data_IF_834895060110
#
_entry.id   IF_834895060110
#
_cell.length_a   1.000
_cell.length_b   1.000
_cell.length_c   1.000
_cell.angle_alpha   90.00
_cell.angle_beta   90.00
_cell.angle_gamma   90.00
#
_symmetry.space_group_name_H-M   'P 1'
#
loop_
_entity.id
_entity.type
_entity.pdbx_description
1 polymer ?
#
# COMPACT_ATOMS: atom_id res chain seq x y z
N UNK A 1 11.38 12.96 -4.32
CA UNK A 1 12.28 12.38 -5.46
C UNK A 1 13.39 11.69 -4.99
N UNK A 2 14.09 12.14 -4.14
CA UNK A 2 15.47 11.52 -3.69
C UNK A 2 15.55 10.05 -3.73
N UNK A 3 14.36 9.23 -2.48
CA UNK A 3 13.89 8.29 -2.60
C UNK A 3 13.86 7.27 -3.57
N UNK A 4 13.14 7.95 -5.01
CA UNK A 4 13.21 7.59 -6.08
C UNK A 4 14.24 7.47 -6.56
N UNK A 5 15.74 8.10 -6.75
CA UNK A 5 16.81 8.19 -7.34
C UNK A 5 17.10 7.11 -6.73
N UNK A 6 17.10 7.09 -5.20
CA UNK A 6 18.14 5.80 -4.25
C UNK A 6 17.17 4.27 -5.46
N UNK A 7 16.16 4.55 -5.33
CA UNK A 7 15.44 3.14 -5.92
C UNK A 7 15.86 2.73 -7.62
N UNK A 8 16.06 3.81 -8.35
CA UNK A 8 16.56 3.71 -9.64
C UNK A 8 18.12 3.53 -9.57
N UNK A 9 19.07 3.68 -8.67
CA UNK A 9 20.28 3.57 -8.45
C UNK A 9 20.43 2.23 -8.15
N UNK A 10 19.23 1.48 -7.58
CA UNK A 10 19.57 0.09 -6.24
C UNK A 10 20.42 0.31 -5.54
N UNK A 11 20.52 1.59 -4.53
CA UNK A 11 21.43 1.77 -3.52
C UNK A 11 20.91 0.86 -2.67
N UNK A 12 19.56 0.45 -2.28
CA UNK A 12 19.53 -0.40 -0.74
C UNK A 12 20.16 -1.97 -1.31
N UNK A 13 19.92 -2.46 -2.24
CA UNK A 13 20.40 -3.77 -2.84
C UNK A 13 21.64 -3.34 -2.62
N UNK A 14 22.66 -2.76 -3.28
CA UNK A 14 24.41 -2.60 -2.96
C UNK A 14 24.39 -2.94 -2.00
N UNK A 15 23.72 -1.96 -0.76
CA UNK A 15 24.39 -1.68 0.70
C UNK A 15 24.26 -3.16 1.03
N UNK A 16 23.25 -3.81 0.91
CA UNK A 16 22.35 -5.06 1.66
C UNK A 16 23.59 -6.08 1.14
N UNK A 17 23.92 -6.29 -0.09
CA UNK A 17 24.87 -6.93 -0.90
C UNK A 17 25.82 -7.28 -0.42
N UNK A 18 26.76 -5.91 -0.01
CA UNK A 18 27.80 -5.61 0.48
C UNK A 18 28.06 -6.08 2.17
N UNK A 19 26.96 -6.41 2.52
CA UNK A 19 27.10 -7.11 3.75
C UNK A 19 27.31 -6.79 5.14
N UNK A 20 27.96 -5.24 4.93
CA UNK A 20 28.87 -4.13 5.78
C UNK A 20 28.94 -3.11 5.91
N UNK A 21 28.93 -1.74 6.90
CA UNK A 21 28.46 -0.76 6.50
C UNK A 21 29.52 0.01 5.17
N UNK A 22 29.00 0.04 4.36
CA UNK A 22 29.80 0.89 2.73
C UNK A 22 30.41 2.11 2.76
N UNK A 23 31.64 2.23 2.23
CA UNK A 23 31.89 3.58 2.47
C UNK A 23 31.52 4.45 1.22
N UNK A 24 31.58 5.58 1.01
CA UNK A 24 30.73 7.08 0.02
C UNK A 24 31.82 5.83 -1.59
N UNK A 25 33.01 5.84 -1.77
CA UNK A 25 33.89 5.23 -2.29
C UNK A 25 33.67 3.95 -3.38
N UNK A 26 33.18 3.06 -2.10
CA UNK A 26 32.68 1.89 -2.67
C UNK A 26 31.43 1.51 -2.81
N UNK A 27 30.72 2.61 -2.45
CA UNK A 27 29.15 3.27 -3.01
C UNK A 27 29.50 3.28 -4.62
N UNK A 28 29.85 4.29 -4.74
CA UNK A 28 30.30 4.62 -6.32
C UNK A 28 30.98 3.84 -7.14
N UNK A 29 31.73 2.94 -6.93
CA UNK A 29 32.15 1.75 -7.19
C UNK A 29 31.33 0.97 -7.83
N UNK A 30 30.29 0.26 -7.00
CA UNK A 30 29.58 -0.40 -6.64
C UNK A 30 28.14 -0.41 -7.32
N UNK A 31 27.92 0.76 -7.50
CA UNK A 31 26.82 1.56 -8.90
C UNK A 31 27.37 1.97 -10.44
N UNK A 32 28.46 1.66 -10.34
CA UNK A 32 29.24 1.81 -11.78
C UNK A 32 28.92 3.73 -12.25
N UNK A 33 29.06 4.74 -10.99
CA UNK A 33 29.17 5.81 -11.28
C UNK A 33 30.28 6.89 -11.63
N UNK A 34 30.45 7.64 -12.80
CA UNK A 34 31.12 8.34 -12.60
C UNK A 34 32.33 8.99 -11.33
N UNK A 35 33.18 9.18 -10.93
CA UNK A 35 34.07 9.97 -10.25
C UNK A 35 33.62 11.35 -10.02
N UNK A 36 32.89 12.43 -11.49
CA UNK A 36 32.78 13.61 -11.31
C UNK A 36 31.66 13.67 -10.49
N UNK A 37 30.74 12.65 -10.15
CA UNK A 37 29.61 12.51 -9.44
C UNK A 37 29.82 12.36 -7.96
N UNK A 38 30.63 11.79 -7.71
CA UNK A 38 31.12 12.10 -5.98
C UNK A 38 30.24 12.88 -5.30
N UNK A 39 30.18 14.08 -5.13
CA UNK A 39 29.75 15.17 -4.60
C UNK A 39 28.40 15.04 -4.48
N UNK A 40 27.66 14.80 -5.92
CA UNK A 40 26.05 14.30 -6.16
C UNK A 40 25.52 13.46 -5.26
N UNK A 41 26.18 12.16 -5.45
CA UNK A 41 26.06 11.21 -4.67
C UNK A 41 25.92 11.18 -3.49
N UNK A 42 26.78 12.02 -2.63
CA UNK A 42 27.28 12.74 -1.34
C UNK A 42 25.98 13.31 -0.97
N UNK A 43 25.74 14.31 -1.65
CA UNK A 43 24.14 14.92 -1.51
C UNK A 43 23.69 14.02 -1.34
N UNK A 44 22.94 13.47 -2.20
CA UNK A 44 21.56 12.26 -2.12
C UNK A 44 21.82 11.20 -1.05
N UNK A 45 22.97 10.91 -0.54
CA UNK A 45 23.03 9.90 0.61
C UNK A 45 22.76 10.48 1.93
N UNK A 46 23.03 12.39 2.01
CA UNK A 46 22.84 13.44 2.93
C UNK A 46 21.31 12.92 3.23
N UNK A 47 21.07 13.52 2.31
CA UNK A 47 19.18 13.37 2.34
C UNK A 47 18.55 12.37 2.78
N UNK A 48 19.15 11.12 2.28
CA UNK A 48 18.37 9.58 2.27
C UNK A 48 18.99 9.21 4.20
N UNK A 49 20.13 9.77 5.02
CA UNK A 49 20.24 9.66 6.29
C UNK A 49 19.60 10.45 6.98
N UNK A 50 18.90 11.94 6.54
CA UNK A 50 18.21 12.55 7.08
C UNK A 50 17.11 11.88 7.03
N UNK A 51 16.20 11.75 5.96
CA UNK A 51 15.18 10.88 5.97
C UNK A 51 14.87 9.57 6.48
N UNK A 52 16.02 9.33 6.93
CA UNK A 52 16.41 8.27 8.21
C UNK A 52 15.80 6.58 6.91
N UNK A 53 16.43 6.81 6.09
CA UNK A 53 16.42 5.62 5.01
C UNK A 53 18.03 4.99 5.36
N UNK A 54 19.05 5.47 5.35
CA UNK A 54 20.19 5.48 5.74
C UNK A 54 20.68 5.78 6.94
N UNK A 55 21.28 4.85 7.59
CA UNK A 55 21.94 5.01 8.64
C UNK A 55 23.37 5.10 8.23
N UNK A 56 24.07 6.50 9.01
CA UNK A 56 25.42 6.90 9.01
C UNK A 56 26.40 6.65 9.95
N UNK A 57 27.27 5.37 9.87
CA UNK A 57 28.42 4.72 10.78
C UNK A 57 29.73 5.67 10.41
N UNK A 58 30.80 5.03 11.31
CA UNK A 58 32.23 5.52 10.93
C UNK A 58 33.02 3.86 11.15
N UNK A 59 34.28 3.82 10.25
CA UNK A 59 34.47 2.47 10.05
C UNK A 59 35.70 2.56 10.94
N UNK A 60 36.92 1.96 11.13
CA UNK A 60 38.06 1.73 12.19
C UNK A 60 39.14 3.03 11.14
N UNK A 61 38.93 3.40 10.21
CA UNK A 61 39.40 4.59 9.60
C UNK A 61 39.17 6.06 9.90
N UNK A 62 38.14 6.06 10.58
CA UNK A 62 37.78 6.96 10.60
C UNK A 62 36.33 8.05 9.21
N UNK A 63 36.34 7.03 8.54
CA UNK A 63 35.88 7.30 7.49
C UNK A 63 33.81 7.10 7.59
N UNK A 64 33.36 7.62 7.40
CA UNK A 64 32.26 7.51 7.11
C UNK A 64 31.49 6.72 5.89
N UNK A 65 30.45 5.66 6.98
CA UNK A 65 30.03 4.78 6.07
C UNK A 65 28.31 4.89 6.06
N UNK A 66 27.78 4.20 5.67
CA UNK A 66 26.34 3.90 5.02
C UNK A 66 25.74 2.56 5.33
N UNK A 67 24.67 2.41 6.32
CA UNK A 67 23.91 1.76 6.53
C UNK A 67 22.09 1.67 5.95
N UNK A 68 21.58 0.12 6.09
CA UNK A 68 20.40 0.24 6.13
C UNK A 68 19.85 0.18 6.93
N UNK A 69 18.86 0.94 7.42
CA UNK A 69 17.56 1.12 8.15
C UNK A 69 16.41 0.10 8.35
N UNK A 70 16.21 -0.78 9.53
CA UNK A 70 14.67 -1.15 9.47
C UNK A 70 13.52 -0.83 7.98
N UNK A 71 14.00 0.31 8.08
CA UNK A 71 12.71 0.72 7.03
C UNK A 71 13.19 0.68 5.98
N UNK A 72 14.51 1.02 5.04
CA UNK A 72 15.09 0.70 3.85
C UNK A 72 15.58 -1.05 3.58
N UNK A 73 15.59 -1.37 4.87
CA UNK A 73 15.75 -3.02 4.20
C UNK A 73 14.35 -3.65 3.70
N UNK A 74 13.16 -3.54 3.87
CA UNK A 74 12.42 -3.19 3.11
C UNK A 74 11.82 -2.96 1.69
N UNK A 75 13.06 -2.30 1.16
CA UNK A 75 13.36 -1.65 -0.09
C UNK A 75 14.29 -2.55 -0.79
N UNK A 76 14.91 -3.65 0.11
CA UNK A 76 15.55 -4.71 -0.38
C UNK A 76 14.91 -5.86 -1.82
N UNK A 77 15.28 -6.28 -2.79
CA UNK A 77 14.50 -7.21 -3.26
C UNK A 77 14.21 -8.56 -2.81
N UNK A 78 15.57 -8.67 -2.22
CA UNK A 78 15.35 -10.52 -1.55
C UNK A 78 14.90 -10.43 -0.20
N UNK A 79 14.20 -9.47 0.16
CA UNK A 79 13.52 -9.50 1.54
C UNK A 79 12.25 -10.01 0.95
N UNK A 80 11.95 -11.20 2.02
CA UNK A 80 10.31 -11.74 1.80
C UNK A 80 9.35 -10.87 1.91
N UNK A 81 9.42 -9.53 2.68
CA UNK A 81 8.71 -8.55 3.62
C UNK A 81 8.86 -7.14 2.21
N UNK A 82 10.07 -7.63 1.81
CA UNK A 82 10.14 -6.51 0.71
C UNK A 82 8.95 -5.60 0.05
N UNK A 83 9.02 -4.35 0.05
CA UNK A 83 7.91 -2.75 -0.32
C UNK A 83 8.50 -2.41 -1.47
N UNK A 84 9.20 -3.02 -1.98
CA UNK A 84 10.09 -2.37 -3.31
C UNK A 84 8.95 -1.87 -4.44
N UNK A 85 8.44 -2.76 -5.19
CA UNK A 85 7.64 -2.19 -6.03
C UNK A 85 6.35 -1.38 -5.60
N UNK A 86 6.05 -1.77 -4.08
CA UNK A 86 5.09 -0.76 -3.68
C UNK A 86 5.63 0.80 -3.32
N UNK A 87 6.99 1.01 -2.83
CA UNK A 87 8.20 2.50 -3.03
C UNK A 87 7.94 2.67 -4.56
N UNK A 88 8.26 1.95 -5.13
CA UNK A 88 8.43 2.34 -7.12
C UNK A 88 7.43 2.93 -7.82
N UNK A 89 5.96 2.01 -7.16
CA UNK A 89 4.91 3.26 -7.88
C UNK A 89 4.59 4.53 -6.94
N UNK A 90 4.57 4.21 -5.75
CA UNK A 90 3.76 5.64 -5.07
C UNK A 90 5.17 6.93 -5.14
N UNK A 91 6.67 6.74 -5.75
CA UNK A 91 7.15 7.72 -6.13
C UNK A 91 7.49 7.73 -7.45
N UNK A 92 6.97 6.88 -8.40
CA UNK A 92 6.65 6.96 -9.58
C UNK A 92 5.98 8.21 -10.27
N UNK A 93 5.91 7.81 -11.93
CA UNK A 93 5.64 8.77 -12.72
C UNK A 93 4.34 8.67 -13.21
N UNK A 94 3.76 7.66 -12.64
CA UNK A 94 2.45 7.42 -12.85
C UNK A 94 1.34 7.57 -11.88
N UNK A 95 1.55 7.66 -10.34
CA UNK A 95 1.14 8.16 -9.60
C UNK A 95 1.64 9.56 -9.42
N UNK A 96 2.56 10.25 -9.25
CA UNK A 96 3.10 11.70 -9.60
C UNK A 96 2.75 12.97 -10.15
N UNK A 97 3.07 12.19 -11.79
CA UNK A 97 2.51 13.20 -12.89
C UNK A 97 1.17 13.93 -12.59
N UNK A 98 -0.12 13.37 -12.27
CA UNK A 98 -1.43 13.86 -12.25
C UNK A 98 -1.61 15.28 -10.87
N UNK A 99 -0.77 14.84 -10.19
CA UNK A 99 -0.29 15.86 -8.80
C UNK A 99 0.02 17.47 -9.64
N UNK A 100 0.33 17.19 -10.83
CA UNK A 100 0.93 18.43 -11.39
C UNK A 100 -0.64 19.46 -11.95
N UNK A 101 -1.48 18.64 -11.95
CA UNK A 101 -2.41 18.90 -12.94
C UNK A 101 -3.37 19.73 -11.74
N UNK A 102 -3.47 19.37 -10.37
CA UNK A 102 -4.11 19.53 -9.29
C UNK A 102 -4.98 20.88 -9.18
N UNK A 103 -4.00 21.66 -8.93
CA UNK A 103 -4.69 23.03 -9.13
C UNK A 103 -6.10 23.36 -10.12
N UNK A 104 -5.42 23.10 -11.23
CA UNK A 104 -6.45 23.02 -12.66
C UNK A 104 -7.85 22.51 -12.57
N UNK A 105 -7.33 21.22 -12.13
CA UNK A 105 -8.36 20.12 -11.84
C UNK A 105 -9.69 20.55 -11.13
N UNK A 106 -9.35 21.60 -9.77
CA UNK A 106 -10.90 22.02 -9.07
C UNK A 106 -11.07 23.44 -9.91
N UNK A 107 -11.28 23.08 -11.15
CA UNK A 107 -11.86 24.57 -11.80
C UNK A 107 -12.67 23.81 -12.91
N UNK A 108 -12.35 22.15 -13.41
CA UNK A 108 -12.94 21.30 -14.26
C UNK A 108 -13.78 20.44 -13.80
N UNK A 109 -14.87 20.47 -14.14
CA UNK A 109 -16.22 19.24 -14.01
C UNK A 109 -15.37 17.36 -13.99
N UNK A 110 -16.12 16.80 -13.11
CA UNK A 110 -16.20 15.49 -13.43
C UNK A 110 -15.24 14.40 -13.47
N UNK A 111 -13.59 14.54 -14.03
CA UNK A 111 -12.65 13.46 -14.58
C UNK A 111 -12.08 13.48 -13.16
N UNK A 112 -11.29 12.29 -13.00
CA UNK A 112 -9.79 12.34 -11.88
C UNK A 112 -8.59 13.30 -12.49
N UNK A 113 -7.39 13.20 -11.65
CA UNK A 113 -6.68 14.26 -11.83
C UNK A 113 -5.86 13.36 -12.73
N UNK A 114 -5.57 11.96 -12.55
CA UNK A 114 -5.35 10.83 -13.52
C UNK A 114 -5.76 11.13 -14.63
N UNK A 115 -7.06 11.16 -15.35
CA UNK A 115 -7.81 10.74 -16.63
C UNK A 115 -7.29 12.24 -16.94
N UNK A 116 -7.27 13.93 -16.38
CA UNK A 116 -6.63 15.03 -17.19
C UNK A 116 -5.45 14.60 -17.47
N UNK A 117 -4.32 13.94 -16.87
CA UNK A 117 -3.42 13.84 -17.40
C UNK A 117 -2.92 13.58 -18.10
N UNK A 118 -3.80 11.89 -18.12
CA UNK A 118 -3.16 11.04 -19.05
C UNK A 118 -4.55 10.48 -20.26
N UNK A 119 -5.47 10.63 -20.03
CA UNK A 119 -6.87 10.86 -20.89
C UNK A 119 -7.82 9.68 -20.83
N UNK A 120 -7.01 8.76 -19.71
CA UNK A 120 -8.08 7.97 -19.74
C UNK A 120 -7.84 7.46 -18.16
N UNK A 121 -8.87 6.68 -17.96
CA UNK A 121 -8.53 6.24 -16.35
C UNK A 121 -7.40 5.30 -16.14
N UNK A 122 -6.88 5.36 -14.91
CA UNK A 122 -6.14 4.32 -14.06
C UNK A 122 -6.01 2.69 -14.74
N UNK A 123 -7.55 2.25 -14.28
CA UNK A 123 -7.63 0.84 -14.92
C UNK A 123 -7.67 0.57 -16.35
N UNK A 124 -8.09 1.29 -17.47
CA UNK A 124 -8.29 1.67 -18.55
C UNK A 124 -6.61 1.30 -19.34
N UNK A 125 -5.87 2.55 -18.83
CA UNK A 125 -4.77 2.34 -19.10
C UNK A 125 -3.67 0.86 -18.58
N UNK A 126 -3.65 0.40 -17.34
CA UNK A 126 -3.50 -0.56 -16.77
C UNK A 126 -3.87 -1.39 -17.78
N UNK A 127 -5.36 -2.00 -18.23
CA UNK A 127 -5.45 -2.95 -18.71
C UNK A 127 -4.77 -2.43 -19.84
N UNK A 128 -4.62 -2.21 -21.18
CA UNK A 128 -4.06 -2.26 -21.87
C UNK A 128 -1.88 -2.36 -21.98
N UNK A 129 -1.62 -1.79 -20.83
CA UNK A 129 -0.22 -1.74 -20.07
C UNK A 129 0.45 -3.09 -19.57
N UNK A 130 0.38 -4.11 -19.84
CA UNK A 130 0.75 -5.62 -18.81
C UNK A 130 1.72 -5.17 -18.07
N UNK A 131 3.15 -4.66 -18.40
CA UNK A 131 4.02 -4.13 -17.68
C UNK A 131 3.55 -3.51 -16.44
N UNK A 132 2.78 -2.27 -16.43
CA UNK A 132 2.19 -1.44 -15.52
C UNK A 132 1.13 -2.29 -14.64
N UNK A 133 0.49 -2.99 -14.97
CA UNK A 133 0.03 -3.60 -14.64
C UNK A 133 0.27 -4.76 -13.37
N UNK A 134 1.53 -5.42 -13.83
CA UNK A 134 2.52 -6.43 -13.13
C UNK A 134 2.80 -5.64 -12.18
N UNK A 135 3.84 -4.29 -12.35
CA UNK A 135 4.47 -3.52 -11.43
C UNK A 135 3.42 -3.07 -10.23
N UNK A 136 1.89 -2.86 -10.56
CA UNK A 136 0.76 -2.20 -10.05
C UNK A 136 0.42 -3.79 -8.94
N UNK A 137 -0.03 -4.50 -9.33
CA UNK A 137 -0.35 -5.88 -8.92
C UNK A 137 1.10 -6.26 -8.02
N UNK A 138 2.27 -6.12 -7.63
CA UNK A 138 3.09 -6.81 -7.43
C UNK A 138 2.88 -5.61 -6.44
N UNK A 139 3.34 -4.39 -6.79
CA UNK A 139 3.28 -3.24 -5.88
C UNK A 139 1.96 -3.07 -4.34
N UNK A 140 0.78 -3.83 -4.90
CA UNK A 140 -0.13 -4.33 -3.88
C UNK A 140 0.06 -5.60 -3.25
N UNK A 141 0.41 -6.41 -3.76
CA UNK A 141 1.12 -7.77 -3.35
C UNK A 141 1.86 -7.86 -2.15
N UNK A 142 3.06 -6.53 -2.45
CA UNK A 142 3.85 -6.03 -1.31
C UNK A 142 3.27 -5.76 0.00
N UNK A 143 2.27 -5.17 -0.73
CA UNK A 143 1.29 -4.49 0.82
C UNK A 143 0.94 -5.42 1.48
N UNK A 144 -0.11 -6.06 0.88
CA UNK A 144 -0.71 -7.05 1.40
C UNK A 144 0.09 -8.05 2.05
N UNK A 145 1.11 -8.79 1.80
CA UNK A 145 2.06 -9.45 2.14
C UNK A 145 2.15 -9.08 3.70
N UNK A 146 2.88 -7.40 4.29
CA UNK A 146 3.22 -6.96 5.55
C UNK A 146 2.05 -7.11 5.85
N UNK A 147 0.38 -6.39 5.28
CA UNK A 147 -0.61 -6.04 6.26
C UNK A 147 -0.84 -7.47 6.97
N UNK A 148 -1.27 -8.49 6.12
CA UNK A 148 -1.91 -10.11 6.21
C UNK A 148 -0.94 -10.90 7.29
N UNK A 149 0.32 -10.50 7.34
CA UNK A 149 1.37 -11.08 8.51
C UNK A 149 0.78 -10.41 9.70
N UNK A 150 0.46 -9.04 10.12
CA UNK A 150 0.18 -8.58 11.44
C UNK A 150 -1.40 -9.09 11.40
N UNK A 151 -2.26 -8.98 10.27
CA UNK A 151 -3.84 -9.72 10.58
C UNK A 151 -3.60 -11.28 10.91
N UNK A 152 -3.28 -12.41 10.56
CA UNK A 152 -2.78 -13.50 11.02
C UNK A 152 -2.34 -13.86 12.62
N UNK A 153 -1.54 -12.64 12.40
CA UNK A 153 -0.98 -12.54 14.02
C UNK A 153 -1.51 -12.23 14.59
N UNK A 154 -2.35 -10.98 14.75
CA UNK A 154 -2.58 -10.14 16.13
C UNK A 154 -4.09 -10.05 16.26
N UNK A 155 -4.68 -10.58 15.09
CA UNK A 155 -6.33 -10.81 14.39
C UNK A 155 -6.76 -11.91 13.81
N UNK A 156 -5.96 -13.08 14.12
CA UNK A 156 -6.65 -14.42 13.89
C UNK A 156 -7.98 -14.46 13.86
N UNK A 157 -8.23 -14.21 15.53
CA UNK A 157 -9.40 -14.52 15.62
C UNK A 157 -11.15 -14.43 14.94
N UNK A 158 -10.81 -13.54 13.94
CA UNK A 158 -11.76 -12.89 12.84
C UNK A 158 -11.77 -14.31 12.07
N UNK A 159 -10.76 -15.52 11.58
CA UNK A 159 -10.69 -16.36 10.80
C UNK A 159 -11.01 -17.50 11.66
N UNK A 160 -10.92 -17.34 12.77
CA UNK A 160 -11.26 -19.24 13.40
C UNK A 160 -12.58 -19.65 13.50
N UNK A 161 -14.02 -19.26 12.87
CA UNK A 161 -15.11 -20.17 12.54
C UNK A 161 -14.96 -20.38 11.40
N UNK A 162 -14.64 -19.39 10.48
CA UNK A 162 -14.82 -19.69 9.08
C UNK A 162 -14.70 -21.48 8.46
N UNK A 163 -15.25 -21.64 7.38
CA UNK A 163 -15.32 -22.89 6.62
C UNK A 163 -14.33 -22.49 5.41
N UNK A 164 -14.93 -21.20 4.56
CA UNK A 164 -15.08 -20.76 3.21
C UNK A 164 -14.74 -19.46 3.41
N UNK A 165 -14.31 -18.70 2.75
CA UNK A 165 -13.18 -17.33 2.41
C UNK A 165 -14.02 -17.33 0.98
N UNK A 166 -14.25 -15.94 0.66
CA UNK A 166 -14.36 -15.00 -0.80
C UNK A 166 -13.97 -13.69 -0.50
N UNK A 167 -12.54 -13.93 -1.29
CA UNK A 167 -11.69 -12.68 -1.39
C UNK A 167 -11.70 -11.33 -2.53
N UNK A 168 -13.34 -10.95 -2.22
CA UNK A 168 -13.36 -10.04 -3.02
C UNK A 168 -12.36 -9.13 -3.86
N UNK A 169 -11.98 -8.99 -4.97
CA UNK A 169 -10.87 -8.25 -5.45
C UNK A 169 -9.32 -8.32 -4.63
N UNK A 170 -9.32 -9.89 -4.46
CA UNK A 170 -8.42 -10.41 -4.00
C UNK A 170 -6.78 -10.72 -4.84
N UNK A 171 -6.91 -9.39 -6.38
CA UNK A 171 -5.79 -9.61 -6.83
C UNK A 171 -5.41 -11.06 -7.32
N UNK A 172 -4.42 -11.08 -7.04
CA UNK A 172 -3.17 -12.21 -7.49
C UNK A 172 -3.08 -13.35 -6.85
N UNK A 173 -3.96 -13.22 -5.65
CA UNK A 173 -4.37 -14.36 -4.42
C UNK A 173 -3.73 -14.00 -3.28
N UNK A 174 -2.80 -12.96 -2.83
CA UNK A 174 -1.75 -13.47 -2.37
C UNK A 174 -2.71 -13.18 -0.61
N UNK A 175 -3.60 -12.48 -0.26
CA UNK A 175 -4.55 -12.61 0.54
C UNK A 175 -5.35 -13.92 0.89
N UNK A 176 -6.07 -14.75 -0.17
CA UNK A 176 -6.36 -16.06 0.29
C UNK A 176 -5.19 -16.87 0.18
N UNK A 177 -3.87 -16.94 -0.56
CA UNK A 177 -2.92 -17.77 -0.07
C UNK A 177 -2.09 -17.56 1.41
N UNK A 178 -2.61 -16.30 1.93
CA UNK A 178 -1.36 -16.65 3.29
C UNK A 178 -2.52 -17.25 4.43
N UNK A 179 -4.19 -17.16 3.54
CA UNK A 179 -5.34 -17.36 4.72
C UNK A 179 -4.98 -18.80 4.73
N UNK A 180 -4.89 -19.75 3.84
CA UNK A 180 -5.05 -20.91 3.94
C UNK A 180 -3.95 -21.59 4.18
N UNK A 181 -2.57 -20.71 3.91
CA UNK A 181 -1.45 -21.42 4.83
C UNK A 181 -1.87 -21.48 6.41
N UNK A 182 -2.13 -20.18 6.77
CA UNK A 182 -2.32 -19.98 8.61
C UNK A 182 -3.75 -20.85 8.63
N UNK A 183 -5.05 -21.22 8.11
CA UNK A 183 -6.09 -21.46 8.31
C UNK A 183 -6.34 -22.95 7.35
N UNK A 184 -5.75 -24.29 7.67
CA UNK A 184 -5.91 -24.74 6.19
C UNK A 184 -7.50 -25.40 6.42
N UNK A 185 -8.44 -25.61 7.37
CA UNK A 185 -9.20 -25.67 7.56
C UNK A 185 -10.18 -25.00 6.48
N UNK A 186 -9.73 -23.19 6.38
CA UNK A 186 -10.86 -22.65 5.26
C UNK A 186 -10.63 -22.43 4.20
N UNK A 187 -11.83 -22.80 3.26
CA UNK A 187 -11.76 -23.03 1.75
C UNK A 187 -11.39 -21.43 1.02
N UNK A 188 -10.30 -21.07 0.78
CA UNK A 188 -10.62 -20.05 0.11
C UNK A 188 -11.00 -19.53 -1.38
N UNK A 189 -11.39 -18.70 -1.91
CA UNK A 189 -12.07 -18.39 -3.32
C UNK A 189 -11.66 -17.04 -4.01
N UNK A 190 -10.87 -16.67 -4.54
CA UNK A 190 -10.45 -15.66 -4.76
C UNK A 190 -11.32 -15.52 -6.11
N UNK A 191 -12.18 -13.66 -6.20
CA UNK A 191 -12.99 -13.11 -6.83
C UNK A 191 -12.57 -12.01 -7.70
N UNK A 192 -11.91 -11.86 -8.43
CA UNK A 192 -11.37 -10.30 -8.71
C UNK A 192 -11.55 -10.44 -10.75
N UNK A 193 -11.67 -8.67 -10.96
CA UNK A 193 -11.20 -8.64 -12.17
C UNK A 193 -9.80 -9.05 -12.39
N UNK A 194 -9.20 -8.34 -13.55
CA UNK A 194 -7.97 -8.48 -13.75
C UNK A 194 -6.61 -7.38 -12.91
N UNK A 195 -7.86 -6.03 -12.34
CA UNK A 195 -7.27 -4.78 -12.05
C UNK A 195 -8.06 -4.22 -11.09
N UNK A 196 -8.56 -4.35 -10.07
CA UNK A 196 -9.82 -3.66 -9.24
C UNK A 196 -9.32 -3.71 -7.91
N UNK A 197 -9.58 -2.77 -7.05
CA UNK A 197 -9.70 -2.64 -5.56
C UNK A 197 -10.96 -2.22 -5.09
N UNK A 198 -11.01 -2.49 -3.77
CA UNK A 198 -12.28 -2.62 -3.40
C UNK A 198 -13.78 -1.69 -2.93
N UNK A 199 -13.16 -0.85 -1.71
CA UNK A 199 -14.16 -0.03 -1.56
C UNK A 199 -13.33 1.62 -1.28
N UNK A 200 -12.06 1.40 -0.83
CA UNK A 200 -11.60 2.81 -1.38
C UNK A 200 -11.28 3.59 -1.99
N UNK A 201 -10.88 2.67 -3.16
CA UNK A 201 -11.58 2.76 -4.99
C UNK A 201 -12.68 3.63 -5.34
N UNK A 202 -14.24 3.81 -4.46
CA UNK A 202 -15.33 3.76 -5.36
C UNK A 202 -15.97 4.98 -4.50
N UNK A 203 -17.02 5.21 -5.25
CA UNK A 203 -18.01 5.98 -4.27
C UNK A 203 -18.43 5.24 -3.18
N UNK A 204 -19.22 6.28 -2.70
CA UNK A 204 -20.05 5.62 -1.12
C UNK A 204 -20.89 4.62 -1.81
N UNK A 205 -22.14 5.28 -3.00
CA UNK A 205 -23.07 4.67 -4.06
C UNK A 205 -22.76 3.27 -4.24
N UNK A 206 -21.23 3.36 -4.70
CA UNK A 206 -21.18 1.60 -5.25
C UNK A 206 -20.59 1.35 -4.59
N UNK A 207 -19.99 1.30 -2.79
CA UNK A 207 -19.55 0.86 -1.98
C UNK A 207 -20.98 0.05 -1.22
N UNK A 208 -21.80 0.75 -1.25
CA UNK A 208 -23.26 0.11 -0.79
C UNK A 208 -23.56 -0.70 -1.75
N UNK A 209 -23.68 -0.50 -3.25
CA UNK A 209 -24.09 -1.75 -4.16
C UNK A 209 -23.40 -2.83 -3.91
N UNK A 210 -21.42 -2.75 -3.59
CA UNK A 210 -20.87 -3.74 -3.67
C UNK A 210 -21.37 -4.97 -2.26
N UNK A 211 -21.88 -4.21 -1.22
CA UNK A 211 -21.95 -4.44 0.21
C UNK A 211 -23.05 -5.02 -0.02
N UNK A 212 -23.95 -4.69 -0.58
CA UNK A 212 -25.33 -5.56 -0.70
C UNK A 212 -25.44 -6.96 -1.14
N UNK A 213 -24.36 -6.81 -2.71
CA UNK A 213 -23.74 -7.98 -3.34
C UNK A 213 -23.06 -8.90 -2.23
N UNK A 214 -22.35 -8.64 -1.41
CA UNK A 214 -21.80 -9.62 -0.56
C UNK A 214 -22.69 -9.70 0.66
N UNK A 215 -23.76 -9.11 0.88
CA UNK A 215 -24.66 -9.39 2.04
C UNK A 215 -25.43 -10.56 1.33
N UNK A 216 -25.56 -10.63 0.19
CA UNK A 216 -26.30 -11.54 -0.43
C UNK A 216 -25.98 -12.90 -0.43
N UNK A 217 -24.60 -13.04 -0.80
CA UNK A 217 -23.66 -13.79 -0.63
C UNK A 217 -23.14 -14.88 0.48
N UNK A 218 -23.72 -14.29 1.94
CA UNK A 218 -23.21 -14.66 2.98
C UNK A 218 -24.08 -15.60 3.66
N UNK A 219 -24.14 -16.38 4.41
CA UNK A 219 -25.44 -16.27 5.85
C UNK A 219 -25.87 -15.83 6.46
N UNK A 220 -26.56 -16.20 7.64
CA UNK A 220 -26.67 -15.22 8.60
C UNK A 220 -25.56 -15.15 9.66
N UNK A 221 -26.25 -14.37 10.67
CA UNK A 221 -24.76 -14.49 11.39
C UNK A 221 -24.54 -15.12 12.05
N UNK A 222 -26.24 -15.79 12.87
CA UNK A 222 -26.21 -17.17 13.58
C UNK A 222 -25.18 -18.09 13.37
N UNK A 223 -25.41 -18.01 11.65
CA UNK A 223 -24.29 -19.25 10.58
C UNK A 223 -23.01 -18.61 10.49
N UNK A 224 -22.93 -17.61 11.41
CA UNK A 224 -21.14 -17.43 11.38
C UNK A 224 -20.98 -16.39 9.81
N UNK A 225 -22.30 -15.87 9.51
CA UNK A 225 -21.74 -14.76 8.05
C UNK A 225 -21.55 -13.56 8.78
N UNK A 226 -20.17 -13.09 7.87
CA UNK A 226 -20.04 -11.65 7.75
C UNK A 226 -19.04 -11.49 6.81
N UNK A 227 -19.03 -10.04 6.48
CA UNK A 227 -17.96 -9.66 5.50
C UNK A 227 -16.69 -8.59 6.48
N UNK A 228 -15.36 -8.93 5.84
CA UNK A 228 -14.08 -8.48 6.60
C UNK A 228 -14.07 -7.62 5.46
N UNK A 229 -13.56 -6.10 6.16
CA UNK A 229 -12.95 -5.17 5.41
C UNK A 229 -11.56 -4.86 5.79
N UNK A 230 -10.69 -4.58 5.19
CA UNK A 230 -9.44 -4.15 5.20
C UNK A 230 -9.18 -2.72 4.80
N UNK A 231 -9.08 -1.69 5.31
CA UNK A 231 -9.27 -0.37 4.96
C UNK A 231 -8.84 0.76 5.90
N UNK A 232 -8.41 1.91 5.41
CA UNK A 232 -8.24 2.78 6.87
C UNK A 232 -9.29 3.23 7.36
N UNK A 233 -9.47 3.74 8.51
CA UNK A 233 -10.62 4.49 9.02
C UNK A 233 -9.83 5.51 9.38
N UNK A 234 -9.77 6.51 8.70
CA UNK A 234 -9.28 8.25 8.84
C UNK A 234 -9.31 9.36 10.35
N UNK A 235 -9.05 9.18 11.17
CA UNK A 235 -8.73 10.12 12.55
C UNK A 235 -8.39 11.19 12.81
N UNK A 236 -8.73 12.09 12.69
CA UNK A 236 -8.39 13.61 12.89
C UNK A 236 -7.83 13.79 14.25
N UNK A 237 -8.17 13.26 15.28
CA UNK A 237 -8.05 13.03 16.32
C UNK A 237 -6.67 13.55 16.68
N UNK A 238 -5.70 14.27 17.20
CA UNK A 238 -4.44 14.94 16.62
C UNK A 238 -3.24 14.07 18.03
N UNK A 239 -4.16 12.89 17.98
CA UNK A 239 -3.52 11.49 19.30
C UNK A 239 -2.42 11.07 18.55
N UNK A 240 -2.17 10.70 17.70
CA UNK A 240 -1.73 9.71 16.35
C UNK A 240 -0.83 10.80 14.96
N UNK A 241 0.05 11.64 15.20
CA UNK A 241 0.20 12.80 14.64
C UNK A 241 0.67 12.34 12.83
N UNK A 242 0.91 11.00 13.16
CA UNK A 242 2.24 10.34 11.89
C UNK A 242 1.10 9.95 11.21
N UNK A 243 0.06 8.50 11.93
CA UNK A 243 -0.61 7.92 11.18
C UNK A 243 -1.34 8.81 10.46
N UNK A 244 -1.80 9.59 11.15
CA UNK A 244 -3.19 10.34 10.56
C UNK A 244 -2.38 11.40 9.31
N UNK A 245 -1.13 12.07 9.31
CA UNK A 245 -0.74 12.30 8.22
C UNK A 245 -0.46 11.58 6.97
N UNK A 246 -0.13 10.46 7.24
CA UNK A 246 -0.17 8.85 6.24
C UNK A 246 -1.61 8.65 5.56
N UNK A 247 -2.76 8.71 6.40
CA UNK A 247 -3.87 8.42 6.24
C UNK A 247 -4.49 9.74 5.65
N UNK A 248 -4.26 11.13 5.41
CA UNK A 248 -4.56 12.12 4.80
C UNK A 248 -4.16 12.08 3.39
N UNK A 249 -2.88 12.03 3.24
CA UNK A 249 -2.10 11.73 2.27
C UNK A 249 -2.61 10.48 1.13
N UNK A 250 -3.31 9.68 1.85
CA UNK A 250 -3.51 8.69 1.19
C UNK A 250 -5.30 8.71 0.29
N UNK A 251 -5.97 9.22 1.23
CA UNK A 251 -7.15 10.16 1.18
C UNK A 251 -7.04 11.29 -0.37
N UNK A 252 -6.24 12.04 -0.25
CA UNK A 252 -5.71 13.04 -1.08
C UNK A 252 -5.28 12.09 -2.58
N UNK A 253 -4.17 10.81 -2.55
CA UNK A 253 -3.88 10.15 -3.58
C UNK A 253 -5.15 9.55 -4.11
N UNK A 254 -6.18 8.95 -3.40
CA UNK A 254 -7.51 8.38 -3.94
C UNK A 254 -8.38 9.32 -4.73
N UNK A 255 -8.36 10.49 -4.37
CA UNK A 255 -9.36 11.60 -5.27
C UNK A 255 -8.21 11.85 -6.42
N UNK A 256 -6.82 11.83 -6.02
CA UNK A 256 -6.13 12.43 -7.63
C UNK A 256 -6.19 11.35 -8.80
N UNK A 257 -6.31 10.16 -8.05
CA UNK A 257 -5.44 8.74 -9.00
C UNK A 257 -6.94 7.83 -9.58
N UNK A 258 -7.79 7.98 -8.76
CA UNK A 258 -8.93 6.40 -8.33
C UNK A 258 -10.32 7.16 -8.78
N UNK A 259 -10.28 8.53 -8.37
CA UNK A 259 -11.85 9.02 -7.75
C UNK A 259 -12.53 8.28 -6.53
N UNK A 260 -11.52 7.63 -5.72
CA UNK A 260 -11.97 7.32 -4.46
C UNK A 260 -11.70 8.22 -3.31
N UNK A 261 -12.01 7.86 -2.09
CA UNK A 261 -11.56 8.42 -0.92
C UNK A 261 -11.45 7.54 0.38
N UNK A 262 -10.56 7.95 1.27
CA UNK A 262 -10.59 7.21 2.74
C UNK A 262 -11.28 7.76 3.52
N UNK A 263 -12.05 6.90 3.92
CA UNK A 263 -13.26 6.99 4.75
C UNK A 263 -13.09 7.30 6.57
N UNK A 264 -13.53 8.51 7.50
CA UNK A 264 -13.94 8.13 8.77
C UNK A 264 -14.78 7.50 9.13
N UNK A 265 -14.73 6.76 10.23
CA UNK A 265 -15.49 5.77 11.31
C UNK A 265 -17.27 5.99 11.02
N UNK A 266 -17.57 7.67 10.80
CA UNK A 266 -18.92 7.68 10.50
C UNK A 266 -19.45 7.84 9.26
N UNK A 267 -18.34 8.22 8.30
CA UNK A 267 -18.98 7.78 6.53
C UNK A 267 -18.96 5.84 6.71
N UNK A 268 -18.70 5.00 7.06
CA UNK A 268 -18.32 3.46 6.91
C UNK A 268 -19.33 3.26 7.89
N UNK A 269 -19.75 3.56 8.90
CA UNK A 269 -20.97 3.68 9.73
C UNK A 269 -22.07 3.57 9.11
N UNK A 270 -22.35 5.05 8.22
CA UNK A 270 -23.57 5.29 7.26
C UNK A 270 -23.36 4.26 6.23
N UNK A 271 -22.47 3.92 5.49
CA UNK A 271 -21.94 2.43 4.21
C UNK A 271 -22.75 1.56 4.68
N UNK A 272 -22.36 0.86 5.94
CA UNK A 272 -22.56 -0.29 6.63
C UNK A 272 -24.35 -0.42 6.56
N UNK A 273 -25.15 0.78 7.13
CA UNK A 273 -26.14 0.97 7.48
C UNK A 273 -26.92 1.08 6.11
N UNK A 274 -26.50 1.78 4.87
CA UNK A 274 -27.44 1.82 4.01
C UNK A 274 -27.29 0.90 3.30
N UNK A 275 -26.66 -0.24 3.32
CA UNK A 275 -26.20 -1.46 2.87
C UNK A 275 -26.46 -2.43 3.57
N UNK A 276 -27.19 -2.28 4.84
CA UNK A 276 -28.16 -2.95 5.42
C UNK A 276 -27.65 -4.11 6.23
N UNK A 277 -26.30 -3.35 7.08
CA UNK A 277 -25.73 -4.29 7.95
C UNK A 277 -26.31 -3.52 9.19
N UNK A 278 -26.42 -4.71 10.10
CA UNK A 278 -26.67 -4.64 11.72
C UNK A 278 -25.95 -3.88 12.59
N UNK A 279 -24.53 -4.75 12.72
CA UNK A 279 -23.78 -4.64 13.41
C UNK A 279 -22.30 -4.31 12.81
N UNK A 280 -21.48 -4.00 13.81
CA UNK A 280 -20.49 -4.05 12.75
C UNK A 280 -19.14 -4.20 14.30
N UNK A 281 -17.80 -4.17 14.11
CA UNK A 281 -16.67 -4.48 14.89
C UNK A 281 -15.29 -3.40 14.12
N UNK A 282 -14.89 -2.45 14.64
CA UNK A 282 -13.18 -1.83 13.93
C UNK A 282 -12.03 -1.94 15.00
N UNK A 283 -11.20 -2.42 14.42
CA UNK A 283 -9.84 -3.09 15.24
C UNK A 283 -8.64 -1.99 14.71
N UNK A 284 -8.12 -1.17 14.79
CA UNK A 284 -7.10 -0.45 14.38
C UNK A 284 -5.90 -1.98 14.67
N UNK A 285 -5.15 -1.68 12.96
CA UNK A 285 -3.70 -2.52 13.02
C UNK A 285 -3.05 -1.40 12.08
N UNK A 286 -1.48 -1.56 12.65
CA UNK A 286 -0.25 -1.03 12.14
C UNK A 286 -0.51 0.70 12.03
N UNK A 287 -1.67 1.09 13.71
CA UNK A 287 -1.98 2.52 12.95
C UNK A 287 -2.15 3.34 11.91
N UNK A 288 -2.45 3.13 10.54
CA UNK A 288 -2.87 3.32 9.33
C UNK A 288 -4.11 2.49 9.09
N UNK A 289 -4.38 1.55 9.14
CA UNK A 289 -5.78 0.49 8.71
C UNK A 289 -6.21 0.28 9.82
N UNK A 290 -7.23 -0.04 9.48
CA UNK A 290 -8.44 -1.19 10.43
C UNK A 290 -8.60 -2.18 9.97
N UNK A 291 -9.31 -3.70 10.27
CA UNK A 291 -9.64 -4.52 10.23
C UNK A 291 -11.29 -4.26 10.43
N UNK A 292 -12.34 -4.36 9.25
CA UNK A 292 -13.87 -4.70 10.37
C UNK A 292 -14.51 -5.45 10.06
N UNK A 293 -15.15 -5.60 10.99
CA UNK A 293 -16.02 -6.88 10.95
C UNK A 293 -17.33 -6.24 10.35
N UNK A 294 -18.33 -6.77 9.47
CA UNK A 294 -19.60 -5.77 9.81
C UNK A 294 -20.28 -7.46 9.47
N UNK A 295 -21.90 -7.29 10.12
CA UNK A 295 -22.76 -8.27 10.30
C UNK A 295 -24.34 -8.35 9.56
N UNK A 296 -24.37 -9.29 8.69
CA UNK A 296 -26.04 -8.81 7.74
C UNK A 296 -27.19 -9.08 8.96
#
# INVERSE_FOLDING_TARGET
MSLKCALQLGIPDIIHHHGRPITLSELLTALAISSTKTDSLWRLMRILVHSGFIARGTNRNEEETYLLTPSSQLLVKENSMNMLAFAQVGVGPLLTTPWNSLGAWFRQPESTCFEMANGTTFWDLASQHPELNNLFNEAMANDTRLLMTVVVRDCSEVFRSLRSLVDVGGGTGTTARIISEAFPHIKCTILDLPHVWILHDWSDEDCVKILRRCKEAIPSKEEGGKVIILDMVVNEDMRHHKSTETQLFFDMMMMVNFGGKERSEFEWLKIFTDAGFTQYKIKPILDVRSIMEIYP
#
